data_IF_672136525046
#
_entry.id   IF_672136525046
#
_cell.length_a   1.000
_cell.length_b   1.000
_cell.length_c   1.000
_cell.angle_alpha   90.00
_cell.angle_beta   90.00
_cell.angle_gamma   90.00
#
_symmetry.space_group_name_H-M   'P 1'
#
loop_
_entity.id
_entity.type
_entity.pdbx_description
1 polymer ?
#
# COMPACT_ATOMS: atom_id res chain seq x y z
N UNK A 1 -9.93 -34.59 -17.17
CA UNK A 1 -8.81 -33.40 -17.37
C UNK A 1 -8.91 -32.23 -18.30
N UNK A 2 -10.15 -31.45 -17.76
CA UNK A 2 -10.05 -30.01 -18.93
C UNK A 2 -10.34 -28.94 -18.51
N UNK A 3 -10.56 -28.79 -16.93
CA UNK A 3 -10.87 -27.84 -16.17
C UNK A 3 -9.71 -26.69 -16.39
N UNK A 4 -8.57 -27.11 -16.52
CA UNK A 4 -7.45 -25.93 -16.15
C UNK A 4 -6.59 -25.38 -17.53
N UNK A 5 -7.29 -25.66 -18.88
CA UNK A 5 -7.00 -25.28 -20.10
C UNK A 5 -8.32 -23.73 -20.46
N UNK A 6 -9.14 -23.56 -19.96
CA UNK A 6 -10.17 -23.05 -20.01
C UNK A 6 -9.89 -21.26 -18.84
N UNK A 7 -9.33 -21.56 -18.14
CA UNK A 7 -8.43 -20.44 -17.44
C UNK A 7 -7.71 -19.57 -18.07
N UNK A 8 -7.08 -20.23 -18.56
CA UNK A 8 -5.73 -19.30 -18.75
C UNK A 8 -6.27 -19.73 -20.92
N UNK A 9 -7.62 -18.89 -21.44
CA UNK A 9 -7.86 -19.53 -22.23
C UNK A 9 -8.37 -18.05 -22.91
N UNK A 10 -8.26 -17.86 -24.71
CA UNK A 10 -8.51 -17.22 -25.34
C UNK A 10 -9.36 -15.70 -24.83
N UNK A 11 -10.46 -16.51 -24.05
CA UNK A 11 -11.64 -16.08 -23.53
C UNK A 11 -11.43 -14.91 -22.47
N UNK A 12 -10.45 -15.57 -21.65
CA UNK A 12 -10.16 -14.79 -19.88
C UNK A 12 -8.92 -13.16 -21.26
N UNK A 13 -8.19 -13.70 -21.93
CA UNK A 13 -7.63 -12.02 -22.53
C UNK A 13 -8.73 -11.61 -23.08
N UNK A 14 -9.89 -11.96 -23.67
CA UNK A 14 -10.29 -11.34 -24.75
C UNK A 14 -11.37 -10.59 -23.40
N UNK A 15 -12.04 -10.90 -22.50
CA UNK A 15 -12.91 -10.42 -21.41
C UNK A 15 -12.14 -8.96 -20.40
N UNK A 16 -10.68 -9.55 -20.55
CA UNK A 16 -9.97 -8.53 -19.96
C UNK A 16 -10.13 -7.44 -20.59
N UNK A 17 -9.91 -7.83 -22.01
CA UNK A 17 -9.80 -6.16 -23.20
C UNK A 17 -10.43 -6.13 -23.04
N UNK A 18 -11.60 -6.32 -23.01
CA UNK A 18 -12.88 -5.56 -23.31
C UNK A 18 -13.42 -4.75 -21.53
N UNK A 19 -12.82 -5.29 -20.86
CA UNK A 19 -13.30 -4.62 -19.46
C UNK A 19 -12.06 -3.04 -19.20
N UNK A 20 -10.89 -3.57 -19.81
CA UNK A 20 -10.02 -2.27 -20.10
C UNK A 20 -10.66 -1.40 -21.07
N UNK A 21 -10.67 -1.71 -22.00
CA UNK A 21 -11.22 -0.98 -23.04
C UNK A 21 -12.85 -0.25 -22.50
N UNK A 22 -13.92 -0.53 -22.03
CA UNK A 22 -14.87 0.28 -20.96
C UNK A 22 -14.24 0.92 -20.02
N UNK A 23 -13.84 0.45 -19.83
CA UNK A 23 -12.86 1.34 -18.29
C UNK A 23 -12.19 2.68 -18.99
N UNK A 24 -11.45 2.39 -19.70
CA UNK A 24 -10.94 3.55 -20.73
C UNK A 24 -11.84 4.57 -21.16
N UNK A 25 -13.14 4.24 -21.88
CA UNK A 25 -14.54 4.48 -22.41
C UNK A 25 -15.07 5.59 -21.33
N UNK A 26 -15.35 4.77 -20.49
CA UNK A 26 -15.70 5.49 -19.08
C UNK A 26 -14.96 6.52 -18.80
N UNK A 27 -13.62 6.33 -18.24
CA UNK A 27 -13.00 7.61 -18.45
C UNK A 27 -12.74 9.06 -19.44
N UNK A 28 -12.80 8.47 -20.50
CA UNK A 28 -13.34 9.24 -21.12
C UNK A 28 -14.69 10.19 -21.16
N UNK A 29 -15.10 9.44 -21.10
CA UNK A 29 -16.87 9.83 -21.27
C UNK A 29 -17.29 11.11 -19.68
N UNK A 30 -16.68 10.20 -18.39
CA UNK A 30 -17.03 11.31 -17.53
C UNK A 30 -15.26 12.11 -17.00
N UNK A 31 -14.69 12.45 -18.46
CA UNK A 31 -13.78 13.54 -17.97
C UNK A 31 -12.30 13.34 -16.55
N UNK A 32 -12.56 12.10 -16.74
CA UNK A 32 -12.01 11.64 -14.97
C UNK A 32 -9.94 11.98 -15.27
N UNK A 33 -9.96 11.86 -16.43
CA UNK A 33 -8.58 12.08 -16.51
C UNK A 33 -7.47 11.83 -18.07
N UNK A 34 -6.89 11.11 -18.07
CA UNK A 34 -6.27 10.73 -19.46
C UNK A 34 -6.87 9.01 -19.81
N UNK A 35 -7.45 8.72 -21.13
CA UNK A 35 -7.84 7.53 -21.57
C UNK A 35 -6.85 6.45 -21.49
N UNK A 36 -5.49 6.89 -21.42
CA UNK A 36 -4.40 5.85 -21.82
C UNK A 36 -3.98 5.55 -19.88
N UNK A 37 -4.75 6.20 -19.16
CA UNK A 37 -4.57 5.91 -17.40
C UNK A 37 -4.25 4.85 -17.34
N UNK A 38 -5.74 3.68 -17.61
CA UNK A 38 -6.49 2.68 -17.24
C UNK A 38 -5.74 1.52 -17.87
N UNK A 39 -5.29 1.82 -19.49
CA UNK A 39 -4.44 0.59 -20.48
C UNK A 39 -2.91 0.57 -19.70
N UNK A 40 -2.43 1.38 -19.69
CA UNK A 40 -1.27 1.54 -19.58
C UNK A 40 -0.69 0.46 -17.99
N UNK A 41 -1.53 1.04 -16.92
CA UNK A 41 -1.70 0.64 -15.80
C UNK A 41 -1.89 -0.98 -16.07
N UNK A 42 -3.17 -1.39 -16.63
CA UNK A 42 -3.25 -2.57 -16.59
C UNK A 42 -1.80 -3.62 -17.32
N UNK A 43 -1.66 -3.26 -18.57
CA UNK A 43 -0.06 -3.85 -19.25
C UNK A 43 0.56 -3.65 -18.06
N UNK A 44 1.46 -2.35 -17.58
CA UNK A 44 2.55 -2.82 -16.69
C UNK A 44 2.36 -3.67 -15.53
N UNK A 45 1.10 -4.25 -15.05
CA UNK A 45 0.48 -4.71 -13.87
C UNK A 45 0.34 -6.27 -14.32
N UNK A 46 0.19 -6.21 -15.76
CA UNK A 46 0.62 -7.86 -16.15
C UNK A 46 1.76 -8.32 -16.37
N UNK A 47 2.83 -7.48 -16.91
CA UNK A 47 3.79 -7.84 -17.15
C UNK A 47 4.77 -7.62 -15.32
N UNK A 48 4.25 -6.91 -14.54
CA UNK A 48 4.94 -7.00 -13.47
C UNK A 48 4.39 -8.20 -12.78
N UNK A 49 3.25 -8.66 -12.79
CA UNK A 49 2.66 -10.11 -12.30
C UNK A 49 3.38 -11.24 -13.16
N UNK A 50 3.34 -11.02 -13.69
CA UNK A 50 4.45 -12.49 -14.76
C UNK A 50 5.63 -12.36 -14.37
N UNK A 51 6.63 -11.79 -14.47
CA UNK A 51 7.56 -11.14 -13.52
C UNK A 51 7.62 -11.80 -12.52
N UNK A 52 7.05 -11.58 -11.65
CA UNK A 52 6.77 -11.83 -9.70
C UNK A 52 6.15 -13.31 -9.98
N UNK A 53 5.35 -13.79 -10.60
CA UNK A 53 4.77 -15.10 -11.02
C UNK A 53 6.31 -16.03 -11.28
N UNK A 54 7.18 -15.57 -12.24
CA UNK A 54 8.54 -15.94 -12.51
C UNK A 54 9.22 -16.68 -10.98
N UNK A 55 9.81 -15.33 -10.61
CA UNK A 55 10.31 -15.20 -9.60
C UNK A 55 10.27 -15.44 -8.40
N UNK A 56 8.84 -16.08 -8.33
CA UNK A 56 8.15 -17.18 -6.80
C UNK A 56 8.77 -18.21 -7.15
N UNK A 57 8.42 -18.74 -8.43
CA UNK A 57 9.13 -19.85 -8.50
C UNK A 57 10.12 -20.35 -8.42
N UNK A 58 11.51 -19.46 -8.48
CA UNK A 58 12.74 -19.24 -7.98
C UNK A 58 12.92 -19.23 -6.65
N UNK A 59 12.10 -18.45 -6.33
CA UNK A 59 12.09 -18.15 -4.63
C UNK A 59 12.10 -19.21 -3.77
N UNK A 60 10.78 -20.23 -4.17
CA UNK A 60 10.53 -21.43 -3.54
C UNK A 60 11.75 -22.57 -3.47
N UNK A 61 12.51 -22.33 -4.23
CA UNK A 61 13.94 -23.16 -3.79
C UNK A 61 15.32 -23.15 -2.53
N UNK A 62 14.98 -22.13 -2.12
CA UNK A 62 15.55 -21.68 -0.76
C UNK A 62 15.10 -20.35 0.07
N UNK A 63 15.65 -20.83 1.16
CA UNK A 63 15.00 -19.59 2.11
C UNK A 63 16.09 -18.44 1.85
N UNK A 64 16.94 -18.31 1.36
CA UNK A 64 17.95 -17.33 0.93
C UNK A 64 17.47 -16.24 -0.33
N UNK A 65 16.85 -17.18 -1.39
CA UNK A 65 16.05 -16.64 -2.00
C UNK A 65 14.89 -15.73 -2.20
N UNK A 66 14.30 -16.56 -0.30
CA UNK A 66 13.37 -15.49 -0.38
C UNK A 66 13.39 -14.38 0.26
N UNK A 67 14.52 -13.87 1.05
CA UNK A 67 14.84 -12.60 1.69
C UNK A 67 15.58 -11.85 0.47
N UNK A 68 16.38 -12.31 -0.41
CA UNK A 68 16.32 -11.41 -1.83
C UNK A 68 15.14 -10.67 -2.44
N UNK A 69 14.07 -11.63 -3.17
CA UNK A 69 12.79 -11.38 -2.74
C UNK A 69 12.49 -10.42 -2.15
N UNK A 70 12.03 -10.08 -1.21
CA UNK A 70 12.14 -9.43 0.20
C UNK A 70 12.29 -8.08 0.24
N UNK A 71 13.87 -8.03 -0.69
CA UNK A 71 14.31 -6.88 -0.28
C UNK A 71 14.37 -6.05 -1.21
N UNK A 72 14.07 -6.74 -2.56
CA UNK A 72 13.69 -6.12 -3.97
C UNK A 72 12.70 -5.61 -3.71
N UNK A 73 11.44 -6.34 -3.39
CA UNK A 73 10.28 -5.91 -3.02
C UNK A 73 10.36 -4.48 -2.08
N UNK A 74 10.80 -4.81 -1.08
CA UNK A 74 11.31 -3.29 -0.30
C UNK A 74 11.47 -2.55 -0.73
N UNK A 75 12.57 -2.30 -1.84
CA UNK A 75 13.40 -1.11 -2.61
C UNK A 75 12.25 -0.52 -3.25
N UNK A 76 11.57 -1.54 -4.57
CA UNK A 76 10.75 -1.24 -5.45
C UNK A 76 9.25 0.17 -4.67
N UNK A 77 8.87 -1.13 -3.41
CA UNK A 77 8.22 -0.28 -2.45
C UNK A 77 8.52 1.21 -2.09
N UNK A 78 10.01 1.24 -1.73
CA UNK A 78 9.87 2.31 -0.78
C UNK A 78 10.56 3.25 -2.40
N UNK A 79 10.70 3.24 -3.53
CA UNK A 79 10.91 4.27 -4.76
C UNK A 79 9.57 4.43 -4.29
N UNK A 80 8.72 3.56 -5.10
CA UNK A 80 7.28 4.38 -5.26
C UNK A 80 6.35 4.64 -4.21
N UNK A 81 6.67 4.15 -3.24
CA UNK A 81 6.31 5.33 -1.92
C UNK A 81 6.63 6.51 -2.38
N UNK A 82 8.10 7.08 -2.49
CA UNK A 82 8.84 8.19 -2.97
C UNK A 82 8.63 8.97 -3.87
N UNK A 83 8.16 8.79 -4.95
CA UNK A 83 7.84 9.16 -6.09
C UNK A 83 6.07 9.51 -6.16
N UNK A 84 5.37 8.46 -4.84
CA UNK A 84 3.69 8.48 -4.86
C UNK A 84 3.77 9.98 -4.33
N UNK A 85 4.57 10.06 -2.92
CA UNK A 85 3.80 11.34 -2.07
C UNK A 85 4.12 12.81 -2.78
N UNK A 86 4.94 12.93 -3.96
CA UNK A 86 4.78 13.89 -4.41
C UNK A 86 5.24 15.23 -3.84
N UNK A 87 6.41 14.88 -2.88
CA UNK A 87 7.32 15.98 -2.18
C UNK A 87 8.26 16.42 -3.08
N UNK A 88 8.58 17.91 -2.94
CA UNK A 88 9.76 18.22 -3.41
C UNK A 88 11.03 18.18 -2.77
N UNK A 89 11.09 17.76 -1.53
CA UNK A 89 11.97 17.12 -0.84
C UNK A 89 11.84 16.67 0.26
N UNK A 90 12.57 15.53 0.75
CA UNK A 90 12.69 14.59 1.82
C UNK A 90 11.82 13.14 1.38
N UNK A 91 11.91 13.12 -0.25
CA UNK A 91 10.68 11.99 -0.27
C UNK A 91 11.11 10.34 -0.28
N UNK A 92 12.91 10.55 -0.29
CA UNK A 92 13.21 9.56 0.38
C UNK A 92 12.93 8.85 1.22
N UNK A 93 12.63 9.57 2.80
CA UNK A 93 12.31 9.26 3.57
C UNK A 93 11.09 8.77 3.81
N UNK A 94 10.26 8.62 2.60
CA UNK A 94 9.55 7.41 3.10
C UNK A 94 9.71 6.07 3.07
N UNK A 95 10.80 5.91 2.78
CA UNK A 95 11.40 4.15 2.55
C UNK A 95 11.88 4.20 4.33
N UNK A 96 11.85 5.16 5.26
CA UNK A 96 12.02 5.03 6.92
C UNK A 96 10.71 4.98 7.24
N UNK A 97 9.23 5.32 6.77
CA UNK A 97 8.16 5.71 7.68
C UNK A 97 7.71 4.00 7.14
N UNK A 98 7.69 3.12 5.56
CA UNK A 98 7.61 2.22 5.04
C UNK A 98 8.65 0.82 6.10
N UNK A 99 9.97 1.51 6.25
CA UNK A 99 10.77 0.47 7.37
C UNK A 99 10.11 0.20 8.87
N UNK A 100 9.37 1.27 9.43
CA UNK A 100 8.74 1.27 10.92
C UNK A 100 7.72 0.30 10.44
N UNK A 101 6.77 0.48 9.80
CA UNK A 101 5.51 -0.27 9.31
C UNK A 101 6.13 -1.70 9.37
N UNK A 102 6.53 -1.97 8.33
CA UNK A 102 7.33 -3.51 8.36
C UNK A 102 7.94 -3.95 9.28
N UNK A 103 8.35 -3.47 9.90
CA UNK A 103 9.60 -4.27 10.68
C UNK A 103 8.48 -4.44 12.48
N UNK A 104 7.63 -3.26 12.46
CA UNK A 104 6.17 -3.25 13.04
C UNK A 104 5.52 -4.73 13.35
N UNK A 105 5.39 -5.44 12.25
CA UNK A 105 4.62 -6.78 12.17
C UNK A 105 5.72 -7.69 11.98
N UNK A 106 6.52 -7.33 11.01
CA UNK A 106 7.41 -9.08 10.32
C UNK A 106 7.79 -9.59 11.71
N UNK A 107 8.41 -9.19 12.99
CA UNK A 107 9.48 -10.21 13.54
C UNK A 107 8.31 -10.69 14.74
N UNK A 108 7.14 -10.00 15.12
CA UNK A 108 6.15 -10.58 15.03
C UNK A 108 5.36 -11.67 14.94
N UNK A 109 5.36 -11.36 13.64
CA UNK A 109 4.85 -13.20 13.30
C UNK A 109 5.61 -14.02 12.89
N UNK A 110 6.88 -13.62 12.61
CA UNK A 110 7.78 -14.72 12.44
C UNK A 110 8.65 -15.15 14.13
N UNK A 111 8.10 -14.27 15.00
CA UNK A 111 8.80 -15.09 16.52
C UNK A 111 7.85 -15.60 17.18
N UNK A 112 6.61 -15.26 16.91
CA UNK A 112 5.34 -15.84 17.79
C UNK A 112 5.20 -17.50 16.89
N UNK A 113 5.93 -17.62 16.18
CA UNK A 113 5.21 -19.05 15.53
C UNK A 113 3.92 -19.23 14.67
N UNK A 114 3.35 -18.56 14.55
CA UNK A 114 1.76 -18.05 13.44
C UNK A 114 1.96 -18.06 12.10
N UNK A 115 2.98 -18.04 11.83
CA UNK A 115 3.66 -18.11 10.23
C UNK A 115 4.62 -19.08 10.38
N UNK A 116 4.35 -20.17 9.32
CA UNK A 116 5.82 -20.96 9.27
C UNK A 116 6.84 -20.17 8.68
N UNK A 117 7.87 -20.35 9.02
CA UNK A 117 9.20 -19.79 8.78
C UNK A 117 9.46 -20.02 6.87
N UNK A 118 9.04 -20.66 6.17
CA UNK A 118 8.97 -20.47 4.85
C UNK A 118 8.83 -19.62 3.71
N UNK A 119 9.48 -19.72 2.79
CA UNK A 119 9.22 -18.91 1.76
C UNK A 119 7.92 -18.55 0.61
N UNK A 120 7.42 -19.58 0.99
CA UNK A 120 5.98 -19.87 0.34
C UNK A 120 4.97 -18.99 1.50
N UNK A 121 5.54 -18.62 2.45
CA UNK A 121 4.23 -18.25 3.59
C UNK A 121 4.13 -16.63 3.78
N UNK A 122 5.99 -16.51 4.58
CA UNK A 122 6.46 -15.14 4.27
C UNK A 122 6.34 -14.32 3.34
N UNK A 123 6.81 -14.06 1.94
CA UNK A 123 6.97 -13.90 0.75
C UNK A 123 5.28 -13.20 0.89
N UNK A 124 3.87 -14.11 0.71
CA UNK A 124 2.87 -13.03 0.44
C UNK A 124 2.73 -12.50 1.54
N UNK A 125 2.28 -12.60 2.38
CA UNK A 125 2.17 -11.51 4.10
C UNK A 125 3.06 -10.66 3.78
N UNK A 126 4.56 -10.67 3.34
CA UNK A 126 5.31 -9.73 3.78
C UNK A 126 4.68 -8.66 2.43
N UNK A 127 4.51 -8.95 1.30
CA UNK A 127 4.22 -8.52 -0.01
C UNK A 127 3.18 -7.59 0.53
N UNK A 128 1.84 -8.27 0.98
CA UNK A 128 -0.06 -7.61 1.06
C UNK A 128 0.58 -6.62 2.51
N UNK A 129 1.54 -6.31 3.34
CA UNK A 129 1.27 -5.67 4.36
C UNK A 129 2.35 -4.36 3.89
N UNK A 130 3.59 -4.28 3.14
CA UNK A 130 4.60 -3.91 2.48
C UNK A 130 3.91 -3.08 1.00
N UNK A 131 3.22 -3.34 0.39
CA UNK A 131 2.07 -2.83 -0.76
C UNK A 131 1.02 -1.82 0.25
N UNK A 132 -0.08 -2.80 1.18
CA UNK A 132 -1.04 -1.73 1.98
C UNK A 132 -0.14 -0.55 2.61
N UNK A 133 1.10 -0.53 3.19
CA UNK A 133 1.92 0.29 4.07
C UNK A 133 2.31 1.50 3.13
N UNK A 134 2.80 1.16 1.84
CA UNK A 134 3.07 1.87 0.51
C UNK A 134 1.98 3.14 0.39
N UNK A 135 1.09 2.25 0.24
CA UNK A 135 -0.65 3.04 -0.38
C UNK A 135 -1.03 4.04 0.70
N UNK A 136 -0.53 3.77 1.96
CA UNK A 136 -1.47 4.43 3.07
C UNK A 136 -0.34 5.74 3.49
N UNK A 137 0.88 5.48 3.27
CA UNK A 137 1.76 6.26 3.45
C UNK A 137 1.46 7.38 2.76
N UNK A 138 1.84 6.95 1.37
CA UNK A 138 1.37 7.83 -0.03
C UNK A 138 0.53 8.30 -0.08
N UNK A 139 -0.97 8.19 0.56
CA UNK A 139 -2.30 9.04 0.58
C UNK A 139 -2.22 9.99 1.71
N UNK A 140 -1.63 9.47 3.01
CA UNK A 140 -1.15 10.40 4.11
C UNK A 140 -0.46 11.33 3.92
N UNK A 141 0.92 10.89 3.22
CA UNK A 141 1.46 12.65 3.19
C UNK A 141 1.16 13.66 1.97
N UNK A 142 0.01 12.66 1.20
CA UNK A 142 -0.35 13.91 0.18
C UNK A 142 -1.33 14.49 0.49
N UNK A 143 -2.62 14.22 1.51
CA UNK A 143 -3.20 15.00 2.34
C UNK A 143 -2.85 15.72 3.18
N UNK A 144 -1.63 15.35 4.15
CA UNK A 144 -0.85 16.05 5.04
C UNK A 144 -0.45 17.59 4.14
N UNK A 145 0.51 17.27 2.87
CA UNK A 145 1.27 18.62 2.18
C UNK A 145 -0.26 19.43 1.49
N UNK A 146 -1.02 18.69 1.05
CA UNK A 146 -2.41 19.42 0.48
C UNK A 146 -2.46 20.30 1.39
N UNK A 147 -2.89 19.53 3.17
CA UNK A 147 -3.60 20.59 4.21
C UNK A 147 -3.01 21.91 4.09
N UNK A 148 -1.34 21.39 4.71
CA UNK A 148 -0.29 22.64 4.80
C UNK A 148 -0.35 23.42 3.71
N UNK A 149 -0.62 23.17 2.92
CA UNK A 149 -0.42 23.99 1.69
C UNK A 149 -1.84 24.65 1.26
N UNK A 150 -2.81 24.70 1.41
CA UNK A 150 -4.25 24.83 1.83
C UNK A 150 -4.70 25.96 2.76
N UNK A 151 -3.73 25.68 3.80
CA UNK A 151 -4.30 26.31 5.34
C UNK A 151 -2.76 27.05 6.01
N UNK A 152 -1.94 27.84 4.64
CA UNK A 152 -1.03 28.27 4.96
C UNK A 152 -0.24 29.11 5.62
N UNK A 153 -1.80 30.17 5.71
CA UNK A 153 -1.59 31.48 7.07
C UNK A 153 -1.81 31.03 8.30
N UNK A 154 -2.48 29.72 8.21
CA UNK A 154 -3.00 29.32 9.44
C UNK A 154 -1.34 28.73 10.40
N UNK A 155 -0.55 28.17 9.63
CA UNK A 155 0.73 27.68 9.90
C UNK A 155 1.53 28.89 10.42
N UNK A 156 1.39 29.70 9.76
CA UNK A 156 2.04 30.78 9.45
C UNK A 156 1.68 31.78 10.90
N UNK A 157 0.45 31.76 11.44
CA UNK A 157 0.30 32.67 12.67
C UNK A 157 0.75 32.10 13.67
N UNK A 158 0.29 30.43 13.50
CA UNK A 158 0.64 29.77 15.00
C UNK A 158 2.57 29.81 14.87
N UNK A 159 3.18 29.90 14.01
CA UNK A 159 5.26 30.17 13.77
C UNK A 159 4.80 31.60 14.44
N UNK A 160 4.17 32.46 14.50
CA UNK A 160 4.15 33.77 14.23
C UNK A 160 3.96 33.98 15.79
N UNK A 161 2.74 33.31 16.43
CA UNK A 161 2.62 33.10 17.95
C UNK A 161 3.56 32.20 18.95
N UNK A 162 4.84 32.47 18.34
CA UNK A 162 6.38 31.19 18.70
C UNK A 162 5.79 29.58 19.34
N UNK A 163 4.83 29.12 18.17
CA UNK A 163 5.04 27.74 18.15
C UNK A 163 6.00 27.01 17.28
N UNK A 164 6.23 25.77 17.43
CA UNK A 164 7.17 24.80 17.41
C UNK A 164 6.66 24.41 16.18
N UNK A 165 7.81 24.55 14.50
CA UNK A 165 7.16 24.21 13.42
C UNK A 165 6.68 23.42 12.93
N UNK A 166 6.90 21.65 13.60
CA UNK A 166 6.13 20.39 14.17
C UNK A 166 4.50 20.68 14.44
N UNK A 167 4.40 21.14 15.43
CA UNK A 167 3.02 21.88 16.12
C UNK A 167 2.03 22.43 15.65
N UNK A 168 3.02 23.71 14.41
CA UNK A 168 2.19 24.64 14.05
C UNK A 168 1.76 23.75 12.51
N UNK A 169 2.66 22.62 11.86
CA UNK A 169 1.58 22.07 11.50
C UNK A 169 0.65 21.24 11.45
N UNK A 170 1.09 20.29 12.81
CA UNK A 170 0.58 19.54 13.21
C UNK A 170 -0.73 18.99 13.45
N UNK A 171 -1.33 20.84 13.94
CA UNK A 171 -2.70 21.03 14.07
C UNK A 171 -3.53 20.92 12.56
N UNK A 172 -2.76 21.28 11.97
CA UNK A 172 -3.77 21.51 10.39
C UNK A 172 -3.27 19.79 10.06
N UNK A 173 -2.18 18.83 9.96
CA UNK A 173 -2.36 17.80 9.06
C UNK A 173 -3.16 16.87 10.46
N UNK A 174 -3.70 16.98 11.54
CA UNK A 174 -4.52 16.07 11.97
C UNK A 174 -5.84 15.96 12.11
N UNK A 175 -6.51 17.02 11.34
CA UNK A 175 -7.69 16.34 10.98
C UNK A 175 -7.41 16.00 9.94
N UNK A 176 -6.51 15.41 8.92
CA UNK A 176 -6.84 14.30 7.60
C UNK A 176 -6.09 13.02 7.79
N UNK A 177 -5.30 13.02 8.68
CA UNK A 177 -3.92 12.31 8.78
C UNK A 177 -4.96 10.58 9.58
N UNK A 178 -5.88 10.39 9.73
CA UNK A 178 -7.09 9.46 10.07
C UNK A 178 -8.09 9.34 8.52
N UNK A 179 -7.88 9.86 7.72
CA UNK A 179 -8.58 9.36 6.61
C UNK A 179 -7.61 8.34 5.35
N UNK A 180 -6.54 8.46 5.81
CA UNK A 180 -5.81 7.60 4.98
C UNK A 180 -5.84 5.94 5.31
N UNK A 181 -5.91 6.30 7.20
CA UNK A 181 -6.64 4.30 7.61
C UNK A 181 -7.76 4.26 6.87
N UNK A 182 -8.84 5.21 7.16
CA UNK A 182 -9.96 4.67 6.38
C UNK A 182 -10.46 2.76 5.78
N UNK A 183 -9.48 3.21 4.74
CA UNK A 183 -10.25 1.45 3.86
C UNK A 183 -9.42 0.49 4.37
N UNK A 184 -8.32 0.29 5.64
CA UNK A 184 -8.52 -0.34 6.04
C UNK A 184 -9.15 -0.73 7.14
N UNK A 185 -9.51 0.33 7.82
CA UNK A 185 -10.63 -0.01 9.03
C UNK A 185 -11.59 0.10 8.71
N UNK A 186 -12.60 -0.13 7.77
CA UNK A 186 -13.17 -0.18 7.30
C UNK A 186 -13.89 -1.47 6.22
N UNK A 187 -12.43 -1.73 5.69
CA UNK A 187 -12.59 -3.02 5.27
C UNK A 187 -12.37 -4.54 6.43
N UNK A 188 -11.88 -4.09 7.31
CA UNK A 188 -11.92 -4.99 8.62
C UNK A 188 -13.25 -4.61 9.35
N UNK A 189 -13.93 -3.66 9.22
CA UNK A 189 -15.15 -3.38 10.17
C UNK A 189 -16.34 -4.59 8.82
N UNK A 190 -15.94 -4.57 7.36
CA UNK A 190 -17.34 -5.31 6.74
C UNK A 190 -16.50 -6.53 6.50
N UNK A 191 -15.41 -6.76 6.65
CA UNK A 191 -14.99 -8.58 6.75
C UNK A 191 -15.98 -9.31 6.90
N UNK A 192 -16.21 -10.43 5.70
CA UNK A 192 -17.47 -11.60 6.06
C UNK A 192 -18.86 -10.99 6.29
N UNK A 193 -18.91 -9.67 6.12
CA UNK A 193 -20.39 -9.00 5.82
C UNK A 193 -20.62 -9.14 4.28
N UNK A 194 -19.66 -8.31 3.66
CA UNK A 194 -19.78 -7.91 2.26
C UNK A 194 -18.44 -8.20 1.63
N UNK A 195 -17.25 -8.25 2.06
CA UNK A 195 -16.51 -8.54 1.53
C UNK A 195 -15.75 -10.01 1.51
N UNK A 196 -15.13 -10.88 1.11
CA UNK A 196 -14.44 -12.31 0.77
C UNK A 196 -12.98 -11.60 0.60
N UNK A 197 -11.86 -11.40 1.57
CA UNK A 197 -10.40 -11.16 0.85
C UNK A 197 -9.99 -12.19 0.18
N UNK A 198 -9.24 -11.98 -0.34
CA UNK A 198 -8.56 -13.15 -1.40
C UNK A 198 -7.86 -13.85 -0.82
N UNK A 199 -6.94 -13.56 0.43
CA UNK A 199 -6.11 -14.33 1.40
C UNK A 199 -6.75 -15.21 2.07
N UNK A 200 -7.94 -15.21 2.41
CA UNK A 200 -9.45 -16.06 3.33
C UNK A 200 -9.53 -17.23 2.17
N UNK A 201 -10.13 -16.31 1.08
CA UNK A 201 -10.59 -17.99 -0.19
C UNK A 201 -9.50 -18.32 -0.11
N UNK A 202 -7.88 -17.93 -0.69
CA UNK A 202 -6.95 -18.78 -0.72
C UNK A 202 -6.20 -19.72 0.44
N UNK A 203 -6.62 -19.71 1.25
CA UNK A 203 -5.97 -20.30 2.65
C UNK A 203 -7.17 -21.58 2.76
N UNK A 204 -9.00 -20.84 2.36
CA UNK A 204 -9.66 -22.01 2.86
C UNK A 204 -10.11 -23.06 1.05
N UNK A 205 -9.31 -22.29 0.24
CA UNK A 205 -9.74 -23.81 -1.06
C UNK A 205 -8.14 -24.50 -0.69
N UNK A 206 -6.81 -24.18 -0.32
CA UNK A 206 -6.02 -24.49 0.42
C UNK A 206 -5.70 -26.21 1.38
N UNK A 207 -6.46 -25.44 2.70
CA UNK A 207 -6.86 -26.24 3.59
C UNK A 207 -8.12 -26.66 3.72
N UNK A 208 -9.19 -26.65 2.79
CA UNK A 208 -10.78 -27.07 3.26
C UNK A 208 -11.16 -26.09 4.52
N UNK A 209 -10.34 -25.86 5.38
CA UNK A 209 -10.56 -24.94 6.96
C UNK A 209 -10.96 -23.75 6.88
N UNK A 210 -12.45 -23.32 6.80
CA UNK A 210 -13.15 -22.36 6.99
C UNK A 210 -12.36 -21.82 8.34
N UNK A 211 -12.28 -22.21 9.41
CA UNK A 211 -11.89 -21.74 11.19
C UNK A 211 -10.37 -21.30 10.66
N UNK A 212 -9.82 -22.37 9.97
CA UNK A 212 -8.28 -21.43 9.91
C UNK A 212 -7.87 -20.28 8.77
N UNK A 213 -8.98 -20.24 7.66
CA UNK A 213 -8.94 -19.29 7.07
C UNK A 213 -9.19 -17.96 7.57
N UNK A 214 -10.03 -18.25 8.45
CA UNK A 214 -10.49 -16.79 9.36
C UNK A 214 -9.85 -16.57 10.62
N UNK A 215 -9.10 -17.32 11.38
CA UNK A 215 -7.34 -16.67 11.87
C UNK A 215 -6.37 -16.38 10.74
N UNK A 216 -6.37 -16.96 10.20
CA UNK A 216 -5.38 -16.45 9.20
C UNK A 216 -5.73 -15.04 8.87
N UNK A 217 -6.52 -14.78 7.81
CA UNK A 217 -7.37 -13.28 7.65
C UNK A 217 -7.31 -12.49 9.05
N UNK A 218 -8.07 -12.67 10.34
CA UNK A 218 -8.07 -11.81 10.82
C UNK A 218 -6.26 -11.68 11.64
N UNK A 219 -5.73 -12.36 11.57
CA UNK A 219 -4.23 -12.57 12.08
C UNK A 219 -3.37 -10.68 10.88
N UNK A 220 -4.00 -11.41 9.55
CA UNK A 220 -3.19 -9.95 8.58
C UNK A 220 -4.21 -8.71 8.44
N UNK A 221 -5.36 -8.83 8.90
CA UNK A 221 -6.04 -7.29 9.10
C UNK A 221 -5.98 -6.70 10.33
N UNK A 222 -5.09 -7.38 11.51
CA UNK A 222 -4.61 -6.74 12.46
C UNK A 222 -2.63 -6.18 12.47
N UNK A 223 -2.61 -7.13 11.39
CA UNK A 223 -1.09 -6.97 10.98
C UNK A 223 -1.25 -5.70 10.28
N UNK A 224 -1.95 -5.52 9.09
CA UNK A 224 -2.36 -4.35 8.07
C UNK A 224 -2.72 -2.93 9.03
N UNK A 225 -3.37 -3.02 10.17
CA UNK A 225 -4.04 -2.04 11.18
C UNK A 225 -2.55 -1.18 11.75
N UNK A 226 -2.22 -2.20 12.57
CA UNK A 226 -0.72 -1.79 13.29
C UNK A 226 0.32 -1.68 12.38
N UNK A 227 0.86 -2.18 11.24
CA UNK A 227 1.83 -2.12 10.14
C UNK A 227 1.28 -0.11 9.57
N UNK A 228 0.18 0.04 8.70
CA UNK A 228 -0.36 1.12 8.33
C UNK A 228 0.18 2.18 9.44
N UNK A 229 -0.85 2.09 10.93
CA UNK A 229 -0.77 2.97 11.76
C UNK A 229 0.80 3.78 11.78
N UNK A 230 1.63 2.93 12.26
CA UNK A 230 3.02 2.66 12.63
C UNK A 230 3.24 3.36 11.21
N UNK A 231 3.52 3.60 9.84
CA UNK A 231 4.32 3.95 8.65
C UNK A 231 3.31 5.19 9.07
N UNK A 232 2.07 5.33 8.85
CA UNK A 232 1.38 6.68 8.68
C UNK A 232 1.77 7.82 10.14
N UNK A 233 2.12 7.09 10.87
CA UNK A 233 2.32 7.90 12.11
C UNK A 233 3.79 9.12 11.77
N UNK A 234 4.71 8.10 11.44
CA UNK A 234 6.17 8.17 11.00
C UNK A 234 6.06 9.56 9.73
N UNK A 235 5.38 8.62 9.06
CA UNK A 235 5.16 10.19 8.02
C UNK A 235 4.40 11.07 8.10
N UNK A 236 3.45 11.34 8.40
CA UNK A 236 2.85 12.53 9.40
C UNK A 236 4.06 13.10 10.00
N UNK A 237 4.87 12.47 11.11
CA UNK A 237 5.51 13.23 11.82
C UNK A 237 7.22 13.92 11.27
N UNK A 238 7.48 13.40 10.28
CA UNK A 238 8.28 13.94 9.25
C UNK A 238 7.99 14.83 8.44
N UNK A 239 6.41 15.20 7.68
CA UNK A 239 6.07 15.97 7.30
C UNK A 239 6.17 17.48 8.02
N UNK A 240 5.30 16.88 9.44
CA UNK A 240 5.32 18.27 10.48
C UNK A 240 6.32 18.57 10.73
N UNK A 241 7.72 17.76 11.14
CA UNK A 241 8.88 18.57 11.40
C UNK A 241 9.95 19.05 9.80
N UNK A 242 8.89 19.05 9.15
CA UNK A 242 9.38 19.63 7.97
C UNK A 242 10.48 19.08 6.95
N UNK A 243 10.82 17.58 7.07
CA UNK A 243 11.86 16.87 7.05
C UNK A 243 11.11 16.40 5.12
N UNK A 244 9.94 16.46 5.69
CA UNK A 244 9.54 15.47 4.30
C UNK A 244 8.43 17.13 3.93
N UNK A 245 8.67 17.92 2.65
CA UNK A 245 7.66 19.10 2.26
C UNK A 245 7.60 19.03 0.67
N UNK A 246 6.81 20.15 0.58
CA UNK A 246 6.67 20.49 -0.84
C UNK A 246 7.64 22.76 -0.62
N UNK A 247 8.04 22.83 -2.17
CA UNK A 247 8.77 23.99 -2.42
C UNK A 247 7.85 24.99 -2.09
N UNK A 248 7.71 26.47 -1.67
CA UNK A 248 6.74 27.07 -1.80
C UNK A 248 6.34 27.26 -3.41
N UNK A 249 5.15 27.31 -3.26
CA UNK A 249 4.21 28.06 -4.76
C UNK A 249 5.15 29.12 -4.83
N UNK A 250 5.81 29.92 -5.60
CA UNK A 250 6.48 30.63 -6.05
C UNK A 250 4.89 31.86 -6.44
N UNK A 251 4.29 32.17 -5.56
CA UNK A 251 3.36 33.60 -6.41
C UNK A 251 3.93 34.43 -7.37
N UNK A 252 3.25 33.96 -8.74
CA UNK A 252 3.62 34.83 -9.59
C UNK A 252 2.79 35.84 -9.78
#
# INVERSE_FOLDING_TARGET
MNGSQLVLGPVLVSVCVVMVLASAAVYRVAAIGSVWTVPWASLRGVVQLAAVAGVLVAAMARLWSSALVLAGMFVVAGVTAAKRIGASRGAAWAVGALAVGWVSVLPLLLVSGAVPLTGVAVVPIAAIVLGNAMTSISVAARLALDAIAARAGEVEAALSLGMSQRDSRMGVIDQVAATSLLPTVDSTRTVGLVTLPGAFVGVLLSTGSAAQAAAVQILILIALLLSQTCAVAVTIELIARGIIGRAPRTAG
#
